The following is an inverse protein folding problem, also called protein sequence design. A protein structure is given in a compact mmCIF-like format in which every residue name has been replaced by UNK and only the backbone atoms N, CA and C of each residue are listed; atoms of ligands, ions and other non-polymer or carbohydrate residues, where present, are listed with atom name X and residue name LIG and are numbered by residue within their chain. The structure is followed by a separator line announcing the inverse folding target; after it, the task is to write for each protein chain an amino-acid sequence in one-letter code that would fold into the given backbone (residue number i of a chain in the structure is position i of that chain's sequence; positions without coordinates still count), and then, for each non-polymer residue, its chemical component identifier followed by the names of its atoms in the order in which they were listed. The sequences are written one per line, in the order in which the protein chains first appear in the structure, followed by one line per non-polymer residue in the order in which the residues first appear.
data_IF_146359991336
#
_entry.id   IF_146359991336
#
_cell.length_a   1.000
_cell.length_b   1.000
_cell.length_c   1.000
_cell.angle_alpha   90.00
_cell.angle_beta   90.00
_cell.angle_gamma   90.00
#
_symmetry.space_group_name_H-M   'P 1'
#
loop_
_entity.id
_entity.type
_entity.pdbx_description
1 polymer ?
#
# COMPACT_ATOMS: atom_id res chain seq x y z
N UNK A 1 1.97 33.72 -2.04
CA UNK A 1 1.73 32.17 -1.71
C UNK A 1 0.87 31.89 -1.63
N UNK A 2 0.29 31.26 -3.08
CA UNK A 2 -1.17 30.38 -3.27
C UNK A 2 -1.41 29.17 -2.51
N UNK A 3 -1.59 29.05 -1.16
CA UNK A 3 -2.52 27.84 -0.47
C UNK A 3 -3.38 26.85 -1.70
N UNK A 4 -2.98 26.04 -2.61
CA UNK A 4 -3.58 25.11 -2.91
C UNK A 4 -4.26 24.12 -1.44
N UNK A 5 -5.25 24.32 -0.86
CA UNK A 5 -5.84 23.74 -0.05
C UNK A 5 -6.78 22.53 -1.34
N UNK A 6 -6.89 21.56 -1.67
CA UNK A 6 -7.17 20.92 -0.83
C UNK A 6 -6.31 18.78 -1.19
N UNK A 7 -5.40 19.25 -1.52
CA UNK A 7 -4.83 18.22 -1.76
C UNK A 7 -4.03 17.84 -0.77
N UNK A 8 -3.85 16.39 -0.08
CA UNK A 8 -2.85 15.91 1.70
C UNK A 8 -0.92 15.98 0.28
N UNK A 9 -0.48 17.08 0.61
CA UNK A 9 0.91 16.64 0.20
C UNK A 9 1.42 15.35 0.17
N UNK A 10 1.64 14.97 -1.13
CA UNK A 10 1.72 13.61 -1.40
C UNK A 10 3.48 13.73 -1.29
N UNK A 11 4.14 13.81 -0.03
CA UNK A 11 5.23 14.01 -0.19
C UNK A 11 6.43 12.93 0.32
N UNK A 12 7.36 12.37 -0.18
CA UNK A 12 8.09 11.28 -0.66
C UNK A 12 8.84 11.40 1.01
N UNK A 13 8.66 10.29 1.71
CA UNK A 13 9.49 9.82 2.77
C UNK A 13 10.62 10.08 2.63
N UNK A 14 11.86 9.91 1.82
CA UNK A 14 12.84 9.98 1.75
C UNK A 14 13.29 11.15 1.28
N UNK A 15 13.28 11.58 0.23
CA UNK A 15 13.21 12.69 -0.40
C UNK A 15 12.86 14.33 -0.21
N UNK A 16 11.67 13.91 0.68
CA UNK A 16 10.97 15.07 0.95
C UNK A 16 10.47 16.46 -0.02
N UNK A 17 10.78 15.60 -1.18
CA UNK A 17 9.52 16.33 -2.89
C UNK A 17 8.39 15.80 -2.99
N UNK A 18 7.74 16.36 -3.47
CA UNK A 18 6.38 16.36 -3.79
C UNK A 18 6.08 14.88 -4.91
N UNK A 19 5.44 14.13 -4.89
CA UNK A 19 5.32 12.93 -5.72
C UNK A 19 3.94 14.13 -6.61
N UNK A 20 4.22 13.88 -7.63
CA UNK A 20 3.42 14.45 -8.92
C UNK A 20 2.31 13.80 -10.09
N UNK A 21 3.09 12.40 -10.16
CA UNK A 21 2.72 11.16 -10.55
C UNK A 21 2.16 10.25 -10.19
N UNK A 22 1.02 9.03 -10.18
CA UNK A 22 0.71 7.99 -10.29
C UNK A 22 1.67 7.21 -10.17
N UNK A 23 2.42 6.84 -11.45
CA UNK A 23 3.68 6.08 -11.80
C UNK A 23 4.75 5.81 -10.91
N UNK A 24 4.83 7.28 -10.71
CA UNK A 24 6.15 7.39 -9.84
C UNK A 24 5.83 7.15 -7.99
N UNK A 25 4.67 6.74 -7.78
CA UNK A 25 4.42 6.58 -6.20
C UNK A 25 4.74 5.23 -5.87
N UNK A 26 5.17 4.92 -4.78
CA UNK A 26 4.91 3.89 -4.12
C UNK A 26 4.36 4.39 -2.78
N UNK A 27 3.31 2.76 -2.15
CA UNK A 27 3.17 3.33 -0.96
C UNK A 27 2.95 2.26 -0.11
N UNK A 28 3.91 2.29 0.77
CA UNK A 28 3.71 1.14 1.25
C UNK A 28 3.68 1.13 3.20
N UNK A 29 3.08 0.11 3.45
CA UNK A 29 2.41 0.04 5.05
C UNK A 29 3.72 -0.83 6.09
N UNK A 30 3.32 -0.29 7.42
CA UNK A 30 4.43 -0.49 8.42
C UNK A 30 3.17 -0.09 9.64
N UNK A 31 2.88 -1.06 10.48
CA UNK A 31 2.41 -1.09 11.55
C UNK A 31 1.21 -0.39 11.71
N UNK A 32 0.73 -0.24 10.41
CA UNK A 32 -0.73 0.78 10.33
C UNK A 32 -0.74 2.15 9.94
N UNK A 33 0.73 2.53 9.43
CA UNK A 33 1.01 3.96 8.63
C UNK A 33 1.37 3.59 7.42
N UNK A 34 0.87 4.50 6.55
CA UNK A 34 1.16 4.18 5.11
C UNK A 34 2.07 5.23 4.90
N UNK A 35 3.35 4.54 4.02
CA UNK A 35 4.38 5.70 3.48
C UNK A 35 4.89 5.74 2.32
N UNK A 36 4.81 6.88 1.51
CA UNK A 36 4.87 7.15 0.37
C UNK A 36 6.41 7.78 -0.23
N UNK A 37 6.70 7.13 -0.79
CA UNK A 37 8.27 6.82 -1.75
C UNK A 37 7.61 7.15 -3.24
N UNK A 38 8.89 8.00 -3.89
CA UNK A 38 9.19 8.11 -5.04
C UNK A 38 9.35 6.44 -5.61
N UNK A 39 9.32 6.03 -6.94
CA UNK A 39 9.69 4.25 -7.02
C UNK A 39 11.29 3.98 -6.99
N UNK A 40 11.81 5.25 -7.60
CA UNK A 40 13.15 5.18 -7.43
C UNK A 40 14.15 5.44 -5.98
N UNK A 41 13.49 6.07 -5.21
CA UNK A 41 13.47 6.33 -3.55
C UNK A 41 13.52 5.04 -3.46
N UNK A 42 12.38 4.16 -3.38
CA UNK A 42 12.00 3.43 -2.90
C UNK A 42 13.58 2.38 -3.32
N UNK A 43 13.50 1.82 -4.28
CA UNK A 43 14.84 0.90 -5.33
C UNK A 43 15.86 1.24 -4.68
N UNK A 44 16.41 1.92 -4.26
CA UNK A 44 17.52 2.66 -4.25
C UNK A 44 17.79 2.91 -2.46
N UNK A 45 16.59 2.42 -1.70
CA UNK A 45 16.86 2.14 0.00
C UNK A 45 16.20 0.75 0.24
N UNK A 46 15.90 -0.28 -0.89
CA UNK A 46 15.03 -0.96 -0.96
C UNK A 46 15.72 -2.08 0.37
N UNK A 47 17.33 -2.06 0.52
CA UNK A 47 18.06 -3.03 1.80
C UNK A 47 17.77 -2.01 3.32
N UNK A 48 17.17 -1.08 2.96
CA UNK A 48 17.07 -0.36 4.65
C UNK A 48 15.35 -0.13 4.71
N UNK A 49 14.84 -0.71 4.09
CA UNK A 49 13.34 -0.64 4.05
C UNK A 49 12.38 -1.54 3.76
N UNK A 50 13.41 -2.96 3.97
CA UNK A 50 12.56 -4.11 4.49
C UNK A 50 11.86 -4.43 5.09
N UNK A 51 10.96 -3.79 5.96
CA UNK A 51 10.24 -3.69 7.29
C UNK A 51 8.97 -3.34 6.56
N UNK A 52 8.83 -2.17 5.15
CA UNK A 52 8.53 -1.65 4.50
C UNK A 52 6.97 -2.82 3.27
N UNK A 53 5.88 -3.20 3.20
CA UNK A 53 5.03 -3.58 2.70
C UNK A 53 4.62 -3.24 1.58
N UNK A 54 5.43 -2.71 0.21
CA UNK A 54 4.78 -2.00 -0.91
C UNK A 54 3.40 -2.58 -1.46
N UNK A 55 2.47 -1.41 -0.74
CA UNK A 55 0.88 -2.01 -1.18
C UNK A 55 0.21 -2.26 -2.97
N UNK A 56 0.91 -1.21 -3.34
CA UNK A 56 0.52 -0.97 -4.62
C UNK A 56 1.37 -1.65 -6.12
N UNK A 57 2.46 -2.91 -5.40
CA UNK A 57 2.99 -3.50 -6.85
C UNK A 57 2.27 -4.67 -6.72
N UNK A 58 2.50 -5.57 -7.65
CA UNK A 58 2.10 -6.72 -8.48
C UNK A 58 2.46 -8.20 -7.66
N UNK A 59 3.28 -8.00 -6.34
CA UNK A 59 3.66 -8.54 -5.50
C UNK A 59 2.37 -9.06 -4.37
N UNK A 60 2.02 -8.09 -3.58
CA UNK A 60 0.61 -7.48 -2.89
C UNK A 60 -0.46 -8.14 -3.75
N UNK A 61 -0.62 -7.76 -5.04
CA UNK A 61 -1.60 -8.48 -5.79
C UNK A 61 -1.76 -10.28 -5.45
N UNK A 62 -0.67 -10.51 -5.98
CA UNK A 62 -0.37 -12.06 -5.93
C UNK A 62 -0.26 -12.76 -3.92
N UNK A 63 -0.07 -11.55 -3.34
CA UNK A 63 -0.49 -11.65 -1.64
C UNK A 63 -1.64 -11.86 -1.46
N UNK A 64 -2.75 -10.94 -2.08
CA UNK A 64 -3.76 -11.19 -2.17
C UNK A 64 -5.04 -12.43 -2.66
N UNK A 65 -4.34 -12.61 -3.78
CA UNK A 65 -4.86 -14.09 -4.71
C UNK A 65 -4.44 -15.23 -3.61
N UNK A 66 -3.36 -15.34 -3.07
CA UNK A 66 -2.65 -16.31 -2.71
C UNK A 66 -3.57 -16.46 -1.06
N UNK A 67 -3.66 -15.49 -0.49
CA UNK A 67 -4.61 -15.38 0.86
C UNK A 67 -6.14 -15.51 0.61
N UNK A 68 -6.68 -15.00 -0.46
CA UNK A 68 -8.11 -15.53 -0.54
C UNK A 68 -7.94 -16.86 -0.79
N UNK A 69 -7.74 -17.90 -1.78
CA UNK A 69 -7.20 -19.19 -1.66
C UNK A 69 -7.30 -20.01 -0.64
N UNK A 70 -5.84 -19.35 0.09
CA UNK A 70 -5.43 -20.15 1.39
C UNK A 70 -6.69 -19.91 2.39
N UNK A 71 -7.19 -18.77 2.33
CA UNK A 71 -8.60 -18.18 3.64
C UNK A 71 -9.83 -19.23 2.90
N UNK A 72 -10.16 -19.53 1.78
CA UNK A 72 -11.41 -19.94 1.96
C UNK A 72 -11.07 -21.45 1.70
N UNK A 73 -9.88 -22.23 1.50
CA UNK A 73 -9.54 -23.28 1.85
C UNK A 73 -9.83 -23.65 3.86
N UNK A 74 -9.32 -22.55 4.34
CA UNK A 74 -9.47 -22.75 5.85
C UNK A 74 -10.91 -22.56 6.32
N UNK A 75 -11.52 -21.69 5.87
CA UNK A 75 -13.04 -21.45 6.35
C UNK A 75 -13.37 -22.83 5.69
N UNK A 76 -13.53 -23.63 4.66
CA UNK A 76 -13.97 -24.65 4.88
C UNK A 76 -13.23 -25.92 5.84
N UNK A 77 -12.29 -26.03 5.80
CA UNK A 77 -11.98 -27.15 6.60
C UNK A 77 -11.48 -26.89 7.91
N UNK A 78 -12.06 -25.77 8.88
CA UNK A 78 -11.85 -25.35 10.04
C UNK A 78 -13.02 -24.34 10.31
N UNK A 79 -13.58 -24.68 11.38
CA UNK A 79 -14.98 -24.12 11.71
C UNK A 79 -14.33 -22.89 13.12
N UNK A 80 -13.35 -22.28 12.38
CA UNK A 80 -12.27 -21.68 13.29
C UNK A 80 -12.78 -19.82 12.69
N UNK A 81 -12.21 -18.97 13.06
CA UNK A 81 -12.08 -17.01 12.77
C UNK A 81 -10.78 -16.67 12.25
N UNK A 82 -9.79 -17.99 11.97
CA UNK A 82 -8.76 -17.61 11.33
C UNK A 82 -8.77 -16.91 10.27
N UNK A 83 -9.68 -17.42 9.25
CA UNK A 83 -9.28 -16.78 8.12
C UNK A 83 -9.76 -15.51 7.68
N UNK A 84 -10.53 -14.57 8.77
CA UNK A 84 -10.81 -13.48 8.76
C UNK A 84 -9.43 -12.56 8.58
N UNK A 85 -8.43 -12.92 9.24
CA UNK A 85 -6.93 -12.57 8.96
C UNK A 85 -6.52 -12.15 7.56
N UNK A 86 -7.03 -12.83 6.54
CA UNK A 86 -6.66 -13.08 5.19
C UNK A 86 -7.63 -11.88 4.56
N UNK A 87 -8.16 -11.32 5.33
CA UNK A 87 -9.39 -9.90 4.84
C UNK A 87 -8.16 -8.89 4.95
N UNK A 88 -7.37 -8.85 6.09
CA UNK A 88 -6.39 -7.64 5.93
C UNK A 88 -5.46 -7.25 4.93
N UNK A 89 -4.81 -7.83 4.08
CA UNK A 89 -4.17 -7.39 2.71
C UNK A 89 -5.43 -6.99 1.86
N UNK A 90 -6.69 -7.10 1.66
CA UNK A 90 -7.57 -6.29 0.92
C UNK A 90 -7.54 -5.30 1.51
N UNK A 91 -8.19 -5.36 2.87
CA UNK A 91 -8.38 -4.32 3.43
C UNK A 91 -7.48 -3.12 3.49
N UNK A 92 -5.98 -3.29 3.68
CA UNK A 92 -4.50 -2.21 3.31
C UNK A 92 -4.94 -1.57 1.68
N UNK A 93 -5.01 -2.99 0.76
CA UNK A 93 -5.62 -2.26 -0.80
C UNK A 93 -6.06 -1.19 -0.84
N UNK A 94 -7.40 -1.50 -0.53
CA UNK A 94 -8.41 -0.74 -0.81
C UNK A 94 -8.37 0.76 0.25
N UNK A 95 -7.98 0.41 1.42
CA UNK A 95 -7.20 2.21 2.38
C UNK A 95 -6.45 2.73 1.47
N UNK A 96 -5.22 2.35 0.69
CA UNK A 96 -4.36 2.31 0.37
C UNK A 96 -4.60 3.47 -0.96
N UNK A 97 -5.88 3.05 -1.72
CA UNK A 97 -6.69 3.33 -2.68
C UNK A 97 -7.38 5.00 -2.32
N UNK A 98 -7.95 4.70 -1.17
CA UNK A 98 -9.19 5.78 -0.88
C UNK A 98 -8.00 7.15 -0.62
N UNK A 99 -7.20 6.84 0.57
CA UNK A 99 -6.56 7.91 1.09
C UNK A 99 -5.54 8.51 -0.02
N UNK A 100 -4.98 7.74 -1.06
CA UNK A 100 -4.25 8.03 -2.02
C UNK A 100 -4.21 8.17 -3.53
N UNK A 101 -4.47 6.81 -4.00
CA UNK A 101 -4.46 6.61 -5.31
C UNK A 101 -6.00 7.11 -6.05
N UNK A 102 -6.57 7.68 -5.51
CA UNK A 102 -8.08 8.37 -6.29
C UNK A 102 -7.37 9.68 -6.04
N UNK A 103 -6.61 10.42 -5.31
CA UNK A 103 -6.34 11.90 -5.89
C UNK A 103 -5.74 11.80 -6.94
N UNK A 104 -4.66 11.03 -7.60
CA UNK A 104 -3.97 10.71 -8.60
C UNK A 104 -4.64 10.34 -9.95
N UNK A 105 -5.81 9.56 -9.74
CA UNK A 105 -6.52 9.30 -10.61
C UNK A 105 -7.38 9.92 -11.75
N UNK A 106 -6.97 10.94 -12.03
CA UNK A 106 -7.89 12.04 -12.64
C UNK A 106 -7.82 11.86 -14.35
#
# INVERSE_FOLDING_TARGET
MEYNEMRPPFICHTCKKRITRKKDLIITTRYFHFYLFHNNCFKQQQLFISHFIPLNTLFFIFLIMYGLIVGSILMITEPSIIWLVFLLPISYRFLSYYYVERFFSK
#
